data_IF_913811698246
#
_entry.id   IF_913811698246
#
_cell.length_a   1.000
_cell.length_b   1.000
_cell.length_c   1.000
_cell.angle_alpha   90.00
_cell.angle_beta   90.00
_cell.angle_gamma   90.00
#
_symmetry.space_group_name_H-M   'P 1'
#
loop_
_entity.id
_entity.type
_entity.pdbx_description
1 polymer ?
#
# COMPACT_ATOMS: atom_id res chain seq x y z
N UNK A 1 56.83 -19.22 -4.25
CA UNK A 1 56.20 -19.68 -2.83
C UNK A 1 54.87 -18.62 -3.35
N UNK A 2 53.80 -19.11 -3.39
CA UNK A 2 52.84 -17.55 -2.97
C UNK A 2 51.57 -18.32 -2.45
N UNK A 3 51.53 -17.26 -1.74
CA UNK A 3 50.60 -17.48 -0.18
C UNK A 3 49.23 -17.10 -0.55
N UNK A 4 48.50 -18.04 -0.85
CA UNK A 4 47.09 -17.84 -0.83
C UNK A 4 46.35 -17.11 0.89
N UNK A 5 45.75 -16.10 0.13
CA UNK A 5 45.12 -15.26 1.03
C UNK A 5 43.91 -15.61 1.32
N UNK A 6 43.24 -16.09 2.52
CA UNK A 6 42.03 -16.84 2.73
C UNK A 6 41.07 -15.62 3.03
N UNK A 7 40.03 -15.56 2.28
CA UNK A 7 38.95 -14.38 2.69
C UNK A 7 38.17 -14.97 3.22
N UNK A 8 38.08 -14.45 4.46
CA UNK A 8 37.12 -15.06 5.60
C UNK A 8 35.64 -14.40 5.08
N UNK A 9 34.55 -15.60 4.90
CA UNK A 9 33.87 -15.59 4.84
C UNK A 9 32.86 -14.77 6.17
N UNK A 10 32.02 -13.70 5.69
CA UNK A 10 31.07 -12.95 6.95
C UNK A 10 29.91 -13.90 7.29
N UNK A 11 30.09 -14.08 8.59
CA UNK A 11 29.19 -14.93 8.81
C UNK A 11 28.03 -14.05 9.18
N UNK A 12 26.76 -14.05 7.74
CA UNK A 12 25.86 -13.86 8.03
C UNK A 12 25.25 -14.05 9.12
N UNK A 13 24.90 -12.72 9.88
CA UNK A 13 24.20 -13.06 11.20
C UNK A 13 22.61 -13.31 11.35
N UNK A 14 22.56 -14.78 11.39
CA UNK A 14 20.83 -15.10 11.20
C UNK A 14 20.03 -14.37 12.13
N UNK A 15 19.14 -13.54 11.72
CA UNK A 15 17.84 -12.97 12.76
C UNK A 15 17.42 -13.83 13.18
N UNK A 16 16.86 -13.53 14.24
CA UNK A 16 15.94 -14.90 14.77
C UNK A 16 14.70 -14.92 14.11
N UNK A 17 14.86 -16.45 13.68
CA UNK A 17 13.92 -16.84 12.76
C UNK A 17 12.22 -16.60 13.52
N UNK A 18 11.60 -15.52 13.23
CA UNK A 18 10.64 -15.29 13.74
C UNK A 18 9.16 -16.31 13.34
N UNK A 19 9.23 -17.02 14.67
CA UNK A 19 8.37 -18.09 14.27
C UNK A 19 6.87 -18.01 13.97
N UNK A 20 6.62 -18.55 12.67
CA UNK A 20 5.31 -18.04 11.98
C UNK A 20 3.61 -19.02 13.46
N UNK A 21 2.93 -17.65 13.31
CA UNK A 21 1.76 -17.97 14.47
C UNK A 21 0.84 -18.52 13.80
N UNK A 22 -0.02 -19.76 13.42
CA UNK A 22 -1.28 -20.18 12.88
C UNK A 22 -1.96 -18.85 13.15
N UNK A 23 -2.53 -18.56 12.21
CA UNK A 23 -3.83 -17.75 12.01
C UNK A 23 -4.91 -17.50 13.07
N UNK A 24 -5.13 -18.90 13.31
CA UNK A 24 -6.33 -19.22 14.30
C UNK A 24 -6.04 -18.75 15.74
N UNK A 25 -4.98 -18.63 16.30
CA UNK A 25 -4.01 -18.10 16.96
C UNK A 25 -3.56 -16.34 17.11
N UNK A 26 -3.63 -15.57 15.71
CA UNK A 26 -3.35 -14.76 15.59
C UNK A 26 -4.32 -13.19 16.64
N UNK A 27 -5.81 -14.41 16.81
CA UNK A 27 -6.52 -13.58 17.75
C UNK A 27 -6.35 -13.10 18.71
N UNK A 28 -5.81 -14.19 19.21
CA UNK A 28 -5.35 -13.96 21.05
C UNK A 28 -4.12 -13.21 21.52
N UNK A 29 -3.40 -12.73 20.24
CA UNK A 29 -2.45 -11.71 20.02
C UNK A 29 -2.39 -10.18 19.57
N UNK A 30 -4.17 -10.15 19.15
CA UNK A 30 -4.16 -8.59 18.79
C UNK A 30 -4.57 -7.78 20.20
N UNK A 31 -3.32 -6.49 20.24
CA UNK A 31 -3.54 -6.36 21.29
C UNK A 31 -2.82 -4.69 21.34
N UNK A 32 -3.39 -3.89 22.24
CA UNK A 32 -2.84 -2.43 21.76
C UNK A 32 -1.41 -2.38 22.03
N UNK A 33 -0.61 -1.80 20.53
CA UNK A 33 0.06 -1.55 19.90
C UNK A 33 1.02 -2.66 19.49
N UNK A 34 0.58 -3.76 19.28
CA UNK A 34 0.75 -4.77 18.45
C UNK A 34 1.10 -4.86 17.39
N UNK A 35 2.17 -5.77 17.11
CA UNK A 35 2.89 -5.86 15.93
C UNK A 35 2.73 -7.19 15.49
N UNK A 36 1.89 -8.17 14.35
CA UNK A 36 1.55 -8.98 13.92
C UNK A 36 2.32 -9.69 12.91
N UNK A 37 2.71 -10.77 12.70
CA UNK A 37 3.03 -10.74 11.42
C UNK A 37 1.78 -12.19 10.98
N UNK A 38 1.46 -11.88 9.58
CA UNK A 38 0.42 -12.80 8.76
C UNK A 38 0.80 -13.65 7.98
N UNK A 39 1.09 -14.75 7.98
CA UNK A 39 1.74 -15.80 6.33
C UNK A 39 0.58 -16.42 6.35
N UNK A 40 0.43 -16.52 4.77
CA UNK A 40 -0.11 -16.99 3.77
C UNK A 40 0.27 -18.28 3.03
N UNK A 41 0.39 -19.47 3.10
CA UNK A 41 1.29 -20.67 2.83
C UNK A 41 0.38 -21.11 2.00
N UNK A 42 -0.82 -20.31 1.44
CA UNK A 42 -1.56 -20.63 0.66
C UNK A 42 -1.12 -19.98 -0.96
N UNK A 43 -0.78 -18.71 -0.84
CA UNK A 43 -0.07 -17.85 -1.61
C UNK A 43 1.15 -18.42 -1.97
N UNK A 44 0.61 -18.00 -3.55
CA UNK A 44 2.48 -18.18 -4.16
C UNK A 44 3.49 -16.80 -3.10
N UNK A 45 4.43 -17.52 -3.26
CA UNK A 45 5.89 -16.56 -2.84
C UNK A 45 6.11 -15.29 -3.31
N UNK A 46 6.13 -14.30 -2.58
CA UNK A 46 6.57 -12.92 -2.75
C UNK A 46 7.22 -13.02 -3.98
N UNK A 47 7.18 -11.60 -4.54
CA UNK A 47 8.83 -11.33 -5.91
C UNK A 47 9.98 -11.54 -5.22
N UNK A 48 10.24 -11.62 -4.10
CA UNK A 48 11.69 -11.81 -3.21
C UNK A 48 11.66 -13.44 -3.05
N UNK A 49 10.64 -13.95 -3.57
CA UNK A 49 10.57 -15.61 -3.20
C UNK A 49 10.56 -15.73 -1.72
N UNK A 50 9.77 -14.90 -0.64
CA UNK A 50 9.84 -15.35 0.64
C UNK A 50 7.98 -15.96 0.40
N UNK A 51 8.30 -16.70 1.59
CA UNK A 51 6.71 -16.74 2.12
C UNK A 51 5.80 -15.87 2.15
N UNK A 52 4.62 -15.83 1.61
CA UNK A 52 3.80 -14.89 0.94
C UNK A 52 2.93 -14.07 3.12
N UNK A 53 3.78 -13.25 3.06
CA UNK A 53 3.23 -12.40 4.50
C UNK A 53 2.76 -10.83 4.74
N UNK A 54 2.32 -10.27 5.66
CA UNK A 54 2.09 -9.51 5.70
C UNK A 54 2.61 -8.85 6.83
N UNK A 55 3.25 -7.62 7.22
CA UNK A 55 2.91 -6.90 8.97
C UNK A 55 2.00 -6.30 9.22
N UNK A 56 1.58 -6.40 10.29
CA UNK A 56 0.42 -5.69 10.70
C UNK A 56 1.12 -4.65 11.77
N UNK A 57 0.59 -3.60 12.22
CA UNK A 57 0.32 -2.76 13.37
C UNK A 57 -0.75 -2.64 14.03
N UNK A 58 -1.41 -2.89 15.02
CA UNK A 58 -2.54 -2.29 15.83
C UNK A 58 -1.90 -1.25 16.75
N UNK A 59 -3.24 -0.56 16.40
CA UNK A 59 -3.13 0.95 17.36
C UNK A 59 -2.46 0.55 18.90
N UNK A 60 -2.25 1.60 19.54
CA UNK A 60 -2.02 1.53 20.82
C UNK A 60 -3.33 1.84 21.91
N UNK A 61 -4.33 2.65 20.90
CA UNK A 61 -5.72 2.95 21.53
C UNK A 61 -6.50 1.64 21.57
N UNK A 62 -6.21 0.52 20.65
CA UNK A 62 -7.23 -0.77 20.22
C UNK A 62 -7.89 -1.25 20.77
N UNK A 63 -9.27 -0.68 21.01
CA UNK A 63 -10.16 -1.61 22.07
C UNK A 63 -11.50 -2.17 20.57
N UNK A 64 -11.71 -3.64 21.44
CA UNK A 64 -12.64 -4.31 20.12
C UNK A 64 -14.03 -3.96 20.05
N UNK A 65 -14.20 -3.01 20.90
CA UNK A 65 -15.88 -1.99 20.59
C UNK A 65 -16.01 -0.99 19.62
N UNK A 66 -14.59 -1.03 19.14
CA UNK A 66 -14.48 0.44 18.10
C UNK A 66 -14.24 -0.28 16.53
N UNK A 67 -14.52 0.68 15.81
CA UNK A 67 -14.01 0.58 14.38
C UNK A 67 -12.94 1.39 14.24
N UNK A 68 -11.91 0.88 13.30
CA UNK A 68 -10.37 1.70 13.08
C UNK A 68 -10.39 1.59 11.47
N UNK A 69 -9.65 2.46 10.78
CA UNK A 69 -9.30 2.87 9.16
C UNK A 69 -8.38 1.89 9.07
N UNK A 70 -8.38 0.66 8.25
CA UNK A 70 -6.87 0.23 7.72
C UNK A 70 -6.20 0.83 6.86
N UNK A 71 -5.22 1.08 6.68
CA UNK A 71 -4.35 1.49 5.92
C UNK A 71 -3.37 0.59 5.06
N UNK A 72 -3.32 0.89 4.20
CA UNK A 72 -2.37 -0.52 3.49
C UNK A 72 -1.25 0.46 2.54
N UNK A 73 -0.41 0.08 2.99
CA UNK A 73 0.87 0.63 1.96
C UNK A 73 1.23 -0.47 1.21
N UNK A 74 1.65 -0.30 0.07
CA UNK A 74 2.33 -0.87 -1.26
C UNK A 74 3.90 0.18 -1.53
N UNK A 75 4.62 -1.08 -1.54
CA UNK A 75 6.21 -0.22 -1.39
C UNK A 75 6.25 -0.06 -3.04
N UNK A 76 7.49 0.43 -3.59
CA UNK A 76 8.14 0.96 -4.31
C UNK A 76 8.94 -0.42 -4.86
N UNK A 77 9.83 -0.51 -6.31
CA UNK A 77 10.77 -1.38 -6.74
C UNK A 77 9.94 -2.42 -6.61
N UNK A 78 10.83 -3.85 -5.90
CA UNK A 78 10.62 -4.92 -5.60
C UNK A 78 9.62 -5.29 -3.94
N UNK A 79 8.99 -3.89 -4.00
CA UNK A 79 8.18 -4.14 -3.00
C UNK A 79 8.43 -4.87 -1.82
N UNK A 80 7.28 -4.75 -0.39
CA UNK A 80 7.65 -5.11 0.52
C UNK A 80 6.30 -5.30 1.21
N UNK A 81 6.44 -5.99 2.87
CA UNK A 81 5.40 -6.26 3.58
C UNK A 81 5.51 -5.39 4.67
N UNK A 82 6.57 -4.24 5.18
CA UNK A 82 6.13 -3.93 5.98
C UNK A 82 5.27 -2.45 6.11
N UNK A 83 4.12 -1.95 7.09
CA UNK A 83 3.84 -0.64 6.87
C UNK A 83 4.19 0.56 6.95
N UNK A 84 4.01 0.95 6.28
CA UNK A 84 4.44 2.89 6.42
C UNK A 84 2.77 3.67 6.86
N UNK A 85 2.89 4.42 8.24
CA UNK A 85 2.01 5.01 8.43
C UNK A 85 2.63 6.91 8.96
N UNK A 86 4.06 7.40 7.97
CA UNK A 86 4.28 8.25 8.48
C UNK A 86 3.88 9.69 7.82
N UNK A 87 3.00 9.49 7.11
CA UNK A 87 1.91 10.29 6.77
C UNK A 87 0.20 10.87 7.53
N UNK A 88 0.34 9.58 8.22
CA UNK A 88 -0.54 9.87 8.72
C UNK A 88 -1.00 11.07 9.99
N UNK A 89 -2.00 11.27 10.18
CA UNK A 89 -2.36 12.66 10.86
C UNK A 89 -2.24 11.20 12.31
N UNK A 90 -2.79 12.17 13.72
CA UNK A 90 -3.10 11.62 14.83
C UNK A 90 -4.24 10.80 14.83
N UNK A 91 -4.26 10.01 15.30
CA UNK A 91 -5.15 8.91 15.56
C UNK A 91 -4.96 7.44 15.63
N UNK A 92 -5.57 6.52 15.41
CA UNK A 92 -5.72 4.91 15.57
C UNK A 92 -6.09 4.34 14.93
N UNK A 93 -5.34 4.00 13.41
CA UNK A 93 -4.97 3.16 12.66
C UNK A 93 -4.57 1.80 12.86
N UNK A 94 -5.07 0.63 11.82
CA UNK A 94 -4.46 0.01 11.83
C UNK A 94 -3.58 -0.49 10.54
N UNK A 95 -2.33 -0.60 10.99
CA UNK A 95 -1.79 -0.43 9.81
C UNK A 95 -1.17 -2.27 9.00
N UNK A 96 -1.18 -1.84 7.66
CA UNK A 96 -0.32 -3.49 7.26
C UNK A 96 0.19 -2.89 6.18
N UNK A 97 1.73 -3.61 5.36
CA UNK A 97 1.99 -3.86 4.17
C UNK A 97 1.74 -4.98 3.08
N UNK A 98 1.69 -4.81 2.15
CA UNK A 98 1.09 -5.63 1.65
C UNK A 98 1.99 -5.98 0.46
N UNK A 99 2.67 -7.24 -0.02
CA UNK A 99 3.94 -7.61 -0.85
C UNK A 99 3.33 -7.61 -2.03
N UNK A 100 4.18 -8.18 -3.43
CA UNK A 100 3.46 -8.45 -4.49
C UNK A 100 3.76 -9.90 -4.86
N UNK A 101 3.18 -10.44 -5.75
CA UNK A 101 3.34 -11.69 -6.01
C UNK A 101 3.75 -12.22 -6.74
N UNK A 102 4.93 -13.43 -6.80
CA UNK A 102 5.96 -13.47 -7.69
C UNK A 102 4.73 -13.87 -9.44
N UNK A 103 5.72 -13.42 -10.29
CA UNK A 103 5.37 -13.35 -11.69
C UNK A 103 4.07 -12.78 -11.93
N UNK A 104 3.88 -11.61 -10.93
CA UNK A 104 3.51 -10.77 -11.73
C UNK A 104 3.87 -8.79 -12.21
N UNK A 105 5.26 -9.18 -12.85
CA UNK A 105 5.80 -8.96 -13.58
C UNK A 105 5.11 -8.36 -15.31
N UNK A 106 5.48 -7.22 -15.35
CA UNK A 106 4.96 -6.44 -16.60
C UNK A 106 5.87 -7.22 -17.18
N UNK A 107 5.64 -7.60 -18.97
CA UNK A 107 6.41 -8.21 -19.93
C UNK A 107 7.53 -7.68 -20.66
N UNK A 108 7.16 -6.19 -20.52
CA UNK A 108 7.85 -5.14 -20.97
C UNK A 108 8.92 -4.65 -20.07
N UNK A 109 8.93 -4.56 -18.94
CA UNK A 109 9.46 -3.70 -18.01
C UNK A 109 9.58 -5.37 -17.02
N UNK A 110 10.54 -5.49 -16.42
CA UNK A 110 10.73 -6.91 -15.56
C UNK A 110 10.81 -6.70 -14.21
N UNK A 111 11.24 -5.24 -13.60
CA UNK A 111 11.35 -4.83 -12.83
C UNK A 111 9.86 -4.24 -11.82
N UNK A 112 9.16 -4.13 -12.97
CA UNK A 112 7.61 -3.37 -12.85
C UNK A 112 6.70 -4.56 -12.95
N UNK A 113 5.54 -4.19 -11.65
CA UNK A 113 4.62 -4.99 -11.47
C UNK A 113 3.52 -4.49 -12.63
N UNK A 114 2.68 -5.54 -13.50
CA UNK A 114 2.10 -5.58 -14.73
C UNK A 114 0.98 -6.15 -14.58
N UNK A 115 0.82 -7.67 -13.97
CA UNK A 115 -0.31 -8.48 -13.72
C UNK A 115 -0.95 -7.57 -12.73
N UNK A 116 -1.69 -6.73 -13.00
CA UNK A 116 -2.68 -5.82 -11.86
C UNK A 116 -3.99 -6.60 -11.34
N UNK A 117 -4.36 -7.58 -12.60
CA UNK A 117 -5.26 -8.65 -11.75
C UNK A 117 -4.99 -9.93 -10.94
N UNK A 118 -3.32 -10.23 -11.31
CA UNK A 118 -3.11 -11.39 -9.93
C UNK A 118 -2.98 -10.38 -8.56
N UNK A 119 -2.17 -9.62 -8.75
CA UNK A 119 -2.02 -8.33 -7.65
C UNK A 119 -2.76 -8.12 -7.01
N UNK A 120 -4.10 -7.85 -7.69
CA UNK A 120 -5.51 -7.58 -6.84
C UNK A 120 -5.95 -9.07 -6.17
N UNK A 121 -6.35 -10.11 -7.01
CA UNK A 121 -6.60 -11.18 -6.44
C UNK A 121 -5.63 -12.13 -4.98
N UNK A 122 -4.22 -11.27 -5.19
CA UNK A 122 -3.31 -11.87 -4.38
C UNK A 122 -4.15 -10.90 -3.22
N UNK A 123 -3.21 -9.71 -2.68
CA UNK A 123 -3.94 -8.74 -1.65
C UNK A 123 -5.72 -8.76 -1.29
N UNK A 124 -6.16 -8.86 -2.26
CA UNK A 124 -7.67 -9.28 -1.55
C UNK A 124 -8.06 -10.50 -0.77
N UNK A 125 -6.81 -11.63 -1.02
CA UNK A 125 -6.89 -12.55 -0.29
C UNK A 125 -6.36 -12.38 1.06
N UNK A 126 -5.31 -11.73 1.02
CA UNK A 126 -4.97 -11.27 2.35
C UNK A 126 -5.58 -10.26 3.13
N UNK A 127 -6.50 -9.28 2.50
CA UNK A 127 -7.15 -8.52 2.87
C UNK A 127 -8.49 -9.25 3.59
N UNK A 128 -9.14 -9.70 3.01
CA UNK A 128 -10.68 -10.95 3.62
C UNK A 128 -9.77 -11.63 4.91
N UNK A 129 -8.35 -11.97 4.82
CA UNK A 129 -8.08 -12.84 5.91
C UNK A 129 -8.06 -12.43 7.38
N UNK A 130 -7.26 -10.65 7.22
CA UNK A 130 -6.93 -10.33 7.94
C UNK A 130 -8.23 -9.85 8.52
N UNK A 131 -9.94 -9.60 7.72
CA UNK A 131 -10.87 -8.97 8.34
C UNK A 131 -11.18 -10.53 9.12
N UNK A 132 -11.38 -11.22 8.82
CA UNK A 132 -11.91 -12.63 9.49
C UNK A 132 -11.06 -12.28 10.95
N UNK A 133 -9.54 -11.73 11.16
CA UNK A 133 -8.74 -11.93 12.19
C UNK A 133 -8.85 -10.99 13.14
N UNK A 134 -9.67 -9.25 12.23
CA UNK A 134 -9.90 -8.16 12.65
C UNK A 134 -11.25 -7.67 12.51
N UNK A 135 -12.45 -8.11 12.67
CA UNK A 135 -13.33 -7.93 12.01
C UNK A 135 -14.08 -6.27 12.62
N UNK A 136 -13.12 -5.65 13.41
CA UNK A 136 -13.87 -4.35 13.86
C UNK A 136 -12.97 -2.97 12.81
N UNK A 137 -12.48 -3.38 11.82
CA UNK A 137 -12.20 -2.54 10.11
C UNK A 137 -13.31 -1.91 9.83
N UNK A 138 -13.39 -0.23 9.63
CA UNK A 138 -13.92 0.48 8.78
C UNK A 138 -13.59 0.93 7.77
N UNK A 139 -14.27 -0.30 6.54
CA UNK A 139 -13.92 -0.35 4.98
C UNK A 139 -14.10 1.52 4.62
N UNK A 140 -15.31 2.00 5.09
CA UNK A 140 -15.67 2.99 4.66
C UNK A 140 -14.26 3.91 4.63
N UNK A 141 -14.13 4.28 5.64
CA UNK A 141 -12.90 5.39 5.71
C UNK A 141 -11.42 4.24 5.63
N UNK A 142 -11.16 3.12 5.13
CA UNK A 142 -9.84 2.65 4.66
C UNK A 142 -9.23 3.41 3.49
N UNK A 143 -7.69 3.25 3.68
CA UNK A 143 -6.84 3.85 3.32
C UNK A 143 -5.58 2.97 2.25
N UNK A 144 -5.40 3.28 1.33
CA UNK A 144 -4.48 2.32 0.23
C UNK A 144 -3.64 3.56 0.02
N UNK A 145 -2.28 3.33 0.47
CA UNK A 145 -0.87 4.12 -0.31
C UNK A 145 -0.09 3.29 -0.79
N UNK A 146 0.57 3.92 -1.99
CA UNK A 146 1.32 3.28 -2.67
C UNK A 146 2.31 4.31 -3.13
N UNK A 147 3.74 4.24 -3.25
CA UNK A 147 4.59 4.54 -3.44
C UNK A 147 5.78 4.10 -4.91
N UNK A 148 5.82 4.85 -5.74
CA UNK A 148 6.27 4.46 -7.08
C UNK A 148 5.88 3.24 -7.92
N UNK A 149 5.84 1.96 -7.88
CA UNK A 149 5.55 0.37 -8.27
C UNK A 149 4.39 0.34 -7.17
N UNK A 150 4.13 0.78 -6.12
CA UNK A 150 3.05 1.10 -5.57
C UNK A 150 1.93 1.77 -5.95
N UNK A 151 2.56 2.98 -6.59
CA UNK A 151 0.99 4.03 -6.93
C UNK A 151 0.99 3.36 -8.83
N UNK A 152 1.76 2.99 -8.91
CA UNK A 152 1.33 2.13 -10.64
C UNK A 152 0.33 1.26 -10.37
N UNK A 153 0.68 0.32 -9.51
CA UNK A 153 -0.35 -1.11 -9.14
C UNK A 153 -1.37 -0.69 -8.89
N UNK A 154 -1.47 0.43 -7.75
CA UNK A 154 -3.16 1.08 -7.63
C UNK A 154 -3.96 1.91 -9.28
N UNK A 155 -2.94 2.43 -9.60
CA UNK A 155 -4.04 2.73 -10.64
C UNK A 155 -4.02 1.25 -11.81
N UNK A 156 -3.19 0.73 -12.04
CA UNK A 156 -3.65 -0.51 -12.51
C UNK A 156 -4.53 -1.18 -11.98
N UNK A 157 -4.93 -1.70 -10.82
CA UNK A 157 -5.92 -2.23 -10.12
C UNK A 157 -7.04 -1.62 -9.71
N UNK A 158 -7.29 -0.14 -9.94
CA UNK A 158 -8.73 0.67 -10.22
C UNK A 158 -9.25 0.55 -11.64
N UNK A 159 -8.16 0.45 -12.69
CA UNK A 159 -8.64 0.17 -14.24
C UNK A 159 -9.33 -1.31 -14.39
N UNK A 160 -9.61 -2.18 -13.47
CA UNK A 160 -10.13 -3.31 -13.79
C UNK A 160 -11.10 -3.52 -14.50
N UNK A 161 -11.63 -4.05 -14.93
CA UNK A 161 -12.94 -4.23 -15.37
C UNK A 161 -13.61 -5.34 -15.14
N UNK A 162 -12.51 -6.53 -14.27
CA UNK A 162 -13.86 -7.89 -14.34
C UNK A 162 -13.61 -8.40 -12.70
N UNK A 163 -14.52 -8.61 -11.87
CA UNK A 163 -14.08 -9.44 -11.05
C UNK A 163 -14.18 -8.53 -9.72
N UNK A 164 -14.06 -8.71 -8.24
CA UNK A 164 -14.44 -7.65 -7.12
C UNK A 164 -13.58 -6.30 -7.61
N UNK A 165 -14.02 -5.22 -7.11
CA UNK A 165 -14.07 -3.80 -7.29
C UNK A 165 -12.89 -3.24 -6.11
N UNK A 166 -11.65 -3.00 -6.86
CA UNK A 166 -10.68 -2.90 -5.65
C UNK A 166 -11.39 -1.35 -4.67
N UNK A 167 -12.28 -0.51 -5.68
CA UNK A 167 -12.80 0.26 -4.60
C UNK A 167 -13.81 0.27 -3.74
N UNK A 168 -14.02 -1.46 -3.41
CA UNK A 168 -14.77 -1.58 -2.52
C UNK A 168 -14.61 -1.50 -1.14
N UNK A 169 -12.94 -1.92 -1.56
CA UNK A 169 -12.22 -1.93 -0.31
C UNK A 169 -11.55 -0.58 0.31
N UNK A 170 -11.64 0.41 0.20
CA UNK A 170 -11.03 1.75 0.12
C UNK A 170 -12.04 2.75 -0.36
N UNK A 171 -11.82 3.58 0.59
CA UNK A 171 -12.35 5.39 0.40
C UNK A 171 -11.46 6.06 0.07
N UNK A 172 -10.09 5.58 0.03
CA UNK A 172 -9.16 7.12 0.42
C UNK A 172 -7.89 6.53 -0.36
N UNK A 173 -7.43 7.08 -1.40
CA UNK A 173 -6.62 6.38 -2.25
C UNK A 173 -5.41 7.41 -1.96
N UNK A 174 -3.81 7.23 -2.42
CA UNK A 174 -2.64 8.02 -1.92
C UNK A 174 -1.43 7.26 -2.89
N UNK A 175 -1.74 8.52 -3.79
CA UNK A 175 -0.58 7.94 -4.70
C UNK A 175 0.56 8.72 -5.15
N UNK A 176 1.88 8.29 -4.67
CA UNK A 176 3.03 8.85 -4.03
C UNK A 176 4.29 8.31 -5.63
N UNK A 177 4.36 9.55 -5.94
CA UNK A 177 5.78 9.12 -7.32
C UNK A 177 5.19 7.88 -8.48
N UNK A 178 3.65 8.05 -8.45
CA UNK A 178 3.31 7.15 -9.67
C UNK A 178 1.98 7.17 -9.80
N UNK A 179 1.20 6.11 -10.64
CA UNK A 179 -0.11 5.99 -10.78
C UNK A 179 -0.02 7.04 -12.36
N UNK A 180 -1.23 7.12 -13.32
CA UNK A 180 -1.03 7.68 -14.64
C UNK A 180 -0.94 7.24 -15.24
N UNK A 181 -0.33 7.62 -16.52
CA UNK A 181 -0.86 7.64 -18.08
C UNK A 181 0.11 6.14 -18.87
N UNK A 182 0.47 5.79 -18.57
CA UNK A 182 1.30 3.97 -19.18
C UNK A 182 0.52 3.34 -19.07
N UNK A 183 -1.38 3.01 -18.54
CA UNK A 183 -1.75 1.94 -18.38
C UNK A 183 -3.13 2.23 -18.99
N UNK A 184 -3.09 3.13 -19.88
CA UNK A 184 -4.40 3.64 -20.42
C UNK A 184 -5.11 2.24 -21.66
N UNK A 185 -4.37 0.94 -21.60
CA UNK A 185 -4.35 -0.11 -22.18
C UNK A 185 -5.45 -1.25 -21.33
N UNK A 186 -5.12 -0.48 -20.45
CA UNK A 186 -5.76 -1.60 -19.25
C UNK A 186 -7.28 -1.44 -18.80
N UNK A 187 -7.97 -0.57 -19.26
CA UNK A 187 -9.20 0.14 -19.00
C UNK A 187 -9.57 1.51 -18.57
N UNK A 188 -10.72 1.65 -18.84
CA UNK A 188 -11.22 2.93 -18.22
C UNK A 188 -11.44 3.50 -16.40
N UNK A 189 -11.15 4.05 -15.94
CA UNK A 189 -11.34 4.20 -14.32
C UNK A 189 -12.60 4.18 -14.18
N UNK A 190 -12.93 3.57 -12.71
CA UNK A 190 -14.36 3.22 -12.69
C UNK A 190 -14.80 4.92 -12.12
N UNK A 191 -16.53 4.67 -11.84
CA UNK A 191 -17.13 5.81 -11.32
C UNK A 191 -16.33 5.66 -9.88
N UNK A 192 -15.75 6.95 -9.41
CA UNK A 192 -15.19 7.42 -8.07
C UNK A 192 -16.03 8.18 -6.85
N UNK A 193 -17.12 8.47 -7.57
CA UNK A 193 -18.24 9.10 -6.28
C UNK A 193 -17.74 8.88 -5.34
N UNK A 194 -17.75 9.92 -4.55
CA UNK A 194 -17.82 9.67 -2.90
C UNK A 194 -16.27 9.23 -2.51
N UNK A 195 -15.27 8.75 -3.20
CA UNK A 195 -14.17 8.59 -2.74
C UNK A 195 -12.84 9.63 -3.22
N UNK A 196 -12.07 9.49 -2.19
CA UNK A 196 -11.07 10.82 -1.93
C UNK A 196 -9.57 10.31 -2.57
N UNK A 197 -8.71 11.38 -3.15
CA UNK A 197 -7.55 10.90 -3.89
C UNK A 197 -6.25 11.98 -3.64
N UNK A 198 -5.39 11.23 -2.96
CA UNK A 198 -4.30 12.24 -3.23
C UNK A 198 -3.12 11.18 -4.26
N UNK A 199 -2.88 12.90 -4.88
CA UNK A 199 -1.88 12.53 -5.64
C UNK A 199 -0.32 13.09 -5.86
N UNK A 200 0.67 12.88 -5.45
CA UNK A 200 1.86 13.70 -5.05
C UNK A 200 2.92 13.31 -5.91
N UNK A 201 3.50 14.28 -6.35
CA UNK A 201 4.89 13.66 -7.43
C UNK A 201 6.24 15.04 -6.78
N UNK A 202 7.45 14.34 -7.39
CA UNK A 202 8.88 15.30 -7.31
C UNK A 202 8.24 16.85 -8.59
N UNK A 203 9.05 17.45 -8.24
CA UNK A 203 9.56 18.40 -9.05
C UNK A 203 10.80 18.15 -10.13
N UNK A 204 11.66 17.62 -9.30
CA UNK A 204 13.11 17.40 -10.15
C UNK A 204 13.10 16.07 -10.95
N UNK A 205 13.88 16.00 -11.43
CA UNK A 205 15.02 14.68 -12.31
C UNK A 205 14.67 13.62 -12.01
N UNK A 206 14.38 12.64 -12.72
CA UNK A 206 14.42 11.51 -12.01
C UNK A 206 12.79 10.57 -11.48
N UNK A 207 12.17 12.19 -11.22
CA UNK A 207 10.63 12.03 -10.49
C UNK A 207 9.61 11.24 -11.77
N UNK A 208 8.52 10.92 -11.19
CA UNK A 208 7.51 10.35 -12.35
C UNK A 208 6.65 11.26 -12.55
N UNK A 209 7.16 12.46 -12.62
CA UNK A 209 6.08 13.62 -12.61
C UNK A 209 5.05 13.43 -14.06
N UNK A 210 6.00 12.80 -14.76
CA UNK A 210 5.10 13.06 -16.81
C UNK A 210 4.02 12.22 -16.31
N UNK A 211 4.02 11.17 -15.61
CA UNK A 211 2.81 10.24 -15.27
C UNK A 211 2.24 10.41 -14.20
N UNK A 212 2.47 10.63 -12.87
CA UNK A 212 1.78 11.04 -11.93
C UNK A 212 0.75 12.34 -11.96
N UNK A 213 1.22 13.42 -12.61
CA UNK A 213 0.89 15.05 -12.68
C UNK A 213 -0.63 14.56 -13.55
N UNK A 214 -0.71 13.70 -14.33
CA UNK A 214 -2.25 13.80 -15.59
C UNK A 214 -3.11 12.69 -14.49
N UNK A 215 -2.58 12.13 -13.21
CA UNK A 215 -3.81 11.28 -12.67
C UNK A 215 -4.95 12.25 -11.77
N UNK A 216 -4.56 13.29 -11.52
CA UNK A 216 -5.63 13.62 -10.50
C UNK A 216 -6.73 14.08 -11.58
N UNK A 217 -6.42 15.10 -12.54
CA UNK A 217 -7.02 15.67 -13.53
C UNK A 217 -8.04 14.24 -14.20
N UNK A 218 -7.78 12.97 -14.33
CA UNK A 218 -8.06 11.71 -15.02
C UNK A 218 -9.10 11.40 -14.17
N UNK A 219 -8.89 11.16 -12.12
CA UNK A 219 -9.58 11.11 -11.21
C UNK A 219 -10.94 11.82 -11.14
N UNK A 220 -10.51 13.43 -11.28
CA UNK A 220 -11.68 14.14 -11.02
C UNK A 220 -12.80 14.34 -12.30
N UNK A 221 -12.28 13.38 -13.62
CA UNK A 221 -13.21 13.29 -14.31
C UNK A 221 -14.54 11.96 -13.99
N UNK A 222 -13.84 11.22 -13.01
CA UNK A 222 -14.93 9.69 -12.22
C UNK A 222 -15.21 10.06 -11.09
N UNK A 223 -15.78 11.90 -10.70
CA UNK A 223 -16.12 12.41 -9.55
C UNK A 223 -15.23 11.77 -8.29
N UNK A 224 -14.42 11.98 -8.16
CA UNK A 224 -13.12 11.80 -6.70
C UNK A 224 -13.22 13.15 -6.16
N UNK A 225 -13.28 12.99 -5.12
CA UNK A 225 -12.91 14.61 -4.36
C UNK A 225 -11.03 14.35 -4.21
N UNK A 226 -9.95 15.37 -5.40
CA UNK A 226 -8.71 14.91 -5.65
C UNK A 226 -8.12 16.06 -5.24
N UNK A 227 -6.92 15.86 -4.41
CA UNK A 227 -5.86 16.53 -4.53
C UNK A 227 -4.28 16.29 -5.17
N UNK A 228 -3.98 17.32 -5.64
CA UNK A 228 -2.48 17.09 -6.68
C UNK A 228 -1.40 18.01 -5.93
N UNK A 229 -0.26 17.45 -5.95
CA UNK A 229 1.18 17.96 -4.94
C UNK A 229 2.18 18.00 -5.69
N UNK A 230 2.90 18.62 -6.16
CA UNK A 230 4.28 19.10 -6.56
C UNK A 230 5.12 18.83 -5.06
N UNK A 231 6.17 17.90 -5.27
CA UNK A 231 6.92 18.22 -4.10
C UNK A 231 8.15 18.94 -4.16
N UNK A 232 7.72 20.51 -4.38
CA UNK A 232 9.33 21.00 -4.38
C UNK A 232 10.86 20.75 -4.42
N UNK A 233 11.59 20.77 -5.19
CA UNK A 233 13.15 20.14 -4.95
C UNK A 233 13.25 18.69 -4.87
N UNK A 234 11.95 17.96 -4.60
CA UNK A 234 12.58 16.00 -4.74
C UNK A 234 12.33 15.86 -6.35
N UNK A 235 13.36 14.90 -5.60
CA UNK A 235 13.22 13.49 -7.33
C UNK A 235 12.43 12.41 -7.11
N UNK A 236 12.85 11.28 -7.37
CA UNK A 236 12.29 9.99 -7.20
C UNK A 236 12.00 9.91 -5.68
N UNK A 237 11.52 10.20 -4.32
CA UNK A 237 11.56 10.05 -3.30
C UNK A 237 10.00 10.30 -2.62
N UNK A 238 9.63 10.21 -1.34
CA UNK A 238 8.17 10.37 -0.42
C UNK A 238 8.61 11.04 -0.12
N UNK A 239 9.15 12.78 0.06
CA UNK A 239 9.27 13.66 1.23
C UNK A 239 8.48 13.64 2.66
N UNK A 240 9.75 13.78 3.60
CA UNK A 240 8.94 13.95 5.05
C UNK A 240 8.09 15.53 4.74
N UNK A 241 8.38 16.23 3.98
CA UNK A 241 7.64 17.36 4.51
C UNK A 241 6.02 17.14 3.42
N UNK A 242 6.07 16.27 2.46
CA UNK A 242 4.64 15.84 2.13
C UNK A 242 3.88 15.62 3.31
N UNK A 243 4.28 14.63 4.02
CA UNK A 243 3.32 13.81 5.27
C UNK A 243 2.47 14.62 5.98
N UNK A 244 2.95 16.14 6.04
CA UNK A 244 2.19 16.75 7.49
C UNK A 244 0.71 17.81 6.21
N UNK A 245 1.28 17.95 5.33
CA UNK A 245 0.02 18.00 4.06
C UNK A 245 -0.88 17.24 3.92
N UNK A 246 -0.47 15.49 3.68
CA UNK A 246 -0.91 14.46 3.26
C UNK A 246 -2.01 14.41 4.80
N UNK A 247 -1.44 14.06 5.96
CA UNK A 247 -1.98 14.53 7.78
C UNK A 247 -2.90 15.45 7.60
N UNK A 248 -3.10 16.32 7.24
CA UNK A 248 -3.60 17.72 7.18
C UNK A 248 -5.02 17.07 6.36
N UNK A 249 -4.56 17.08 5.15
CA UNK A 249 -6.10 16.64 4.40
C UNK A 249 -6.39 15.44 4.41
N UNK A 250 -6.01 13.97 4.98
CA UNK A 250 -7.25 13.12 5.72
C UNK A 250 -7.78 13.69 6.69
N UNK A 251 -7.09 14.23 8.01
CA UNK A 251 -7.95 15.20 8.70
C UNK A 251 -9.42 16.39 8.72
N UNK A 252 -8.67 17.11 7.69
CA UNK A 252 -9.83 17.72 7.00
C UNK A 252 -11.06 17.75 6.06
N UNK A 253 -10.35 16.20 5.38
CA UNK A 253 -10.98 16.13 4.04
C UNK A 253 -11.31 15.26 4.11
N UNK A 254 -10.70 13.81 3.73
CA UNK A 254 -10.78 12.57 3.41
C UNK A 254 -11.70 11.95 5.05
N UNK A 255 -11.19 11.76 6.18
CA UNK A 255 -11.31 11.34 7.08
C UNK A 255 -12.61 12.23 7.91
N UNK A 256 -13.01 13.15 7.60
CA UNK A 256 -13.82 14.47 8.29
C UNK A 256 -15.01 13.79 8.20
N UNK A 257 -15.50 13.23 9.40
CA UNK A 257 -17.07 12.89 9.77
C UNK A 257 -18.03 14.00 8.59
N UNK A 258 -18.96 13.55 8.08
CA UNK A 258 -20.02 14.52 7.67
C UNK A 258 -20.79 14.65 8.62
N UNK A 259 -20.72 16.06 8.01
CA UNK A 259 -21.08 17.19 9.40
C UNK A 259 -22.97 16.48 8.98
N UNK A 260 -23.14 16.39 10.57
CA UNK A 260 -24.65 16.06 11.05
C UNK A 260 -25.00 17.04 9.94
N UNK A 261 -25.96 16.91 8.87
CA UNK A 261 -27.08 17.81 8.05
C UNK A 261 -28.07 17.44 8.88
#
# INVERSE_FOLDING_TARGET
MSAATLVAADKAELKPTEVAIPRSELKTQIAPGATLRFDFPELTVDRKGALAACHLKVPAGYDTAKKYPLVVWLSGGEGGNQPNGAFLPAGDFILVGLPYPKGANNPKQANMVGDYGKVWAYHRFMLEEIAKTIPNIDKSRSIIAGFSNGAHAMDGMLRLSSGPKFTDSFGVFIFIEGGGTGYSSLGELPDLKGKFAYVCWGSEKGSNKADASYLPAALKTKDATVVGSEMAGVGHAFAPSEYAKIAEWLEQVALASPAQK
#
